data_IF_426568321717
#
_entry.id   IF_426568321717
#
_cell.length_a   1.000
_cell.length_b   1.000
_cell.length_c   1.000
_cell.angle_alpha   90.00
_cell.angle_beta   90.00
_cell.angle_gamma   90.00
#
_symmetry.space_group_name_H-M   'P 1'
#
loop_
_entity.id
_entity.type
_entity.pdbx_description
1 polymer ?
#
# COMPACT_ATOMS: atom_id res chain seq x y z
N UNK A 1 48.43 -36.70 -81.85
CA UNK A 1 49.91 -36.85 -81.24
C UNK A 1 50.56 -35.59 -80.21
N UNK A 2 49.66 -34.32 -79.87
CA UNK A 2 50.16 -33.27 -79.40
C UNK A 2 50.98 -33.31 -77.99
N UNK A 3 52.47 -33.37 -77.82
CA UNK A 3 53.32 -32.97 -76.95
C UNK A 3 52.98 -31.48 -76.40
N UNK A 4 51.99 -31.66 -75.12
CA UNK A 4 52.09 -30.37 -74.01
C UNK A 4 53.61 -29.95 -73.71
N UNK A 5 54.08 -28.98 -74.09
CA UNK A 5 55.51 -28.70 -73.59
C UNK A 5 54.75 -27.41 -72.39
N UNK A 6 55.00 -28.65 -71.50
CA UNK A 6 54.60 -28.21 -69.89
C UNK A 6 55.75 -26.43 -69.69
N UNK A 7 55.31 -25.18 -69.51
CA UNK A 7 56.28 -24.09 -69.70
C UNK A 7 56.68 -24.25 -67.75
N UNK A 8 57.66 -24.11 -67.14
CA UNK A 8 58.02 -24.68 -65.60
C UNK A 8 57.58 -23.67 -65.56
N UNK A 9 57.84 -22.12 -65.71
CA UNK A 9 57.53 -21.27 -65.13
C UNK A 9 55.48 -20.95 -64.50
N UNK A 10 55.10 -20.96 -65.54
CA UNK A 10 53.40 -21.63 -65.30
C UNK A 10 53.01 -22.26 -64.20
N UNK A 11 53.92 -23.74 -63.75
CA UNK A 11 54.02 -24.49 -62.86
C UNK A 11 54.41 -23.81 -61.39
N UNK A 12 55.77 -23.49 -61.59
CA UNK A 12 56.06 -22.33 -60.32
C UNK A 12 54.88 -21.51 -60.03
N UNK A 13 54.26 -20.55 -60.44
CA UNK A 13 53.46 -19.71 -60.46
C UNK A 13 52.29 -20.52 -59.51
N UNK A 14 51.24 -21.25 -60.12
CA UNK A 14 50.46 -22.21 -59.74
C UNK A 14 50.43 -22.87 -58.63
N UNK A 15 52.05 -23.81 -58.18
CA UNK A 15 52.13 -24.12 -57.42
C UNK A 15 52.26 -22.91 -56.16
N UNK A 16 53.07 -21.68 -56.09
CA UNK A 16 53.39 -21.12 -55.60
C UNK A 16 51.79 -20.41 -54.78
N UNK A 17 50.81 -20.21 -56.18
CA UNK A 17 49.87 -19.77 -55.39
C UNK A 17 48.72 -20.74 -54.19
N UNK A 18 48.52 -22.01 -54.97
CA UNK A 18 48.43 -23.31 -53.77
C UNK A 18 48.62 -23.19 -52.53
N UNK A 19 50.34 -23.10 -52.53
CA UNK A 19 51.29 -23.29 -51.29
C UNK A 19 50.74 -21.81 -50.38
N UNK A 20 50.68 -20.70 -50.91
CA UNK A 20 50.22 -19.43 -50.17
C UNK A 20 48.97 -19.54 -49.41
N UNK A 21 48.06 -20.22 -50.57
CA UNK A 21 46.41 -20.35 -50.25
C UNK A 21 46.12 -21.44 -49.38
N UNK A 22 47.45 -22.48 -49.63
CA UNK A 22 46.88 -23.52 -47.87
C UNK A 22 47.52 -23.07 -46.95
N UNK A 23 48.62 -22.21 -46.75
CA UNK A 23 49.45 -21.70 -45.53
C UNK A 23 48.34 -20.18 -44.71
N UNK A 24 47.91 -19.59 -45.91
CA UNK A 24 46.58 -18.62 -45.36
C UNK A 24 45.72 -18.98 -44.47
N UNK A 25 45.22 -20.15 -45.12
CA UNK A 25 43.58 -21.01 -44.43
C UNK A 25 44.20 -21.50 -43.59
N UNK A 26 45.88 -22.53 -43.54
CA UNK A 26 46.05 -23.11 -42.06
C UNK A 26 46.40 -22.00 -41.16
N UNK A 27 46.80 -21.11 -41.18
CA UNK A 27 47.25 -19.67 -40.06
C UNK A 27 45.65 -19.14 -39.87
N UNK A 28 44.40 -19.11 -40.63
CA UNK A 28 43.35 -18.52 -40.50
C UNK A 28 42.79 -19.67 -39.55
N UNK A 29 43.16 -21.11 -39.39
CA UNK A 29 42.39 -21.98 -38.54
C UNK A 29 43.20 -21.92 -37.34
N UNK A 30 44.79 -21.61 -37.32
CA UNK A 30 45.15 -21.45 -35.79
C UNK A 30 44.75 -20.42 -35.23
N UNK A 31 44.34 -19.03 -35.72
CA UNK A 31 43.78 -18.01 -35.60
C UNK A 31 42.48 -18.28 -34.72
N UNK A 32 41.85 -19.20 -35.33
CA UNK A 32 40.66 -19.72 -35.08
C UNK A 32 40.20 -20.27 -33.53
N UNK A 33 41.59 -21.35 -33.77
CA UNK A 33 41.38 -22.42 -32.50
C UNK A 33 42.37 -21.49 -31.78
N UNK A 34 43.30 -20.47 -31.43
CA UNK A 34 44.04 -19.77 -29.92
C UNK A 34 42.68 -18.66 -29.92
N UNK A 35 41.28 -18.11 -30.37
CA UNK A 35 40.39 -17.30 -30.03
C UNK A 35 39.29 -18.49 -29.16
N UNK A 36 39.34 -19.96 -29.84
CA UNK A 36 38.26 -20.59 -29.08
C UNK A 36 39.07 -21.83 -28.56
N UNK A 37 40.40 -21.76 -27.85
CA UNK A 37 41.25 -22.36 -26.66
C UNK A 37 41.68 -21.77 -25.44
N UNK A 38 40.88 -20.38 -25.02
CA UNK A 38 40.93 -19.41 -24.12
C UNK A 38 39.96 -19.55 -23.50
N UNK A 39 38.74 -20.16 -23.35
CA UNK A 39 37.49 -20.49 -23.05
C UNK A 39 37.00 -21.54 -22.25
N UNK A 40 37.84 -22.02 -21.42
CA UNK A 40 37.80 -23.05 -20.23
C UNK A 40 38.71 -23.99 -19.57
N UNK A 41 39.56 -23.01 -18.77
CA UNK A 41 39.91 -22.96 -17.82
C UNK A 41 39.82 -21.72 -16.34
N UNK A 42 39.61 -21.93 -15.55
CA UNK A 42 38.78 -21.53 -14.63
C UNK A 42 40.31 -20.33 -13.36
N UNK A 43 40.27 -19.23 -13.70
CA UNK A 43 40.75 -18.69 -13.23
C UNK A 43 40.34 -17.87 -12.03
N UNK A 44 40.51 -18.51 -10.41
CA UNK A 44 40.76 -17.82 -9.36
C UNK A 44 40.23 -16.32 -9.29
N UNK A 45 39.07 -16.44 -8.48
CA UNK A 45 38.29 -15.07 -7.60
C UNK A 45 39.40 -13.78 -7.92
N UNK A 46 39.07 -13.00 -8.67
CA UNK A 46 38.94 -11.68 -8.50
C UNK A 46 37.50 -11.30 -7.96
N UNK A 47 37.59 -10.87 -6.92
CA UNK A 47 36.58 -10.30 -6.46
C UNK A 47 36.15 -8.92 -7.32
N UNK A 48 35.44 -9.35 -7.71
CA UNK A 48 33.92 -8.35 -8.30
C UNK A 48 34.10 -7.97 -7.44
N UNK A 49 33.70 -6.22 -6.96
CA UNK A 49 33.20 -5.33 -6.15
C UNK A 49 31.74 -6.18 -5.77
N UNK A 50 31.21 -6.93 -4.81
CA UNK A 50 30.39 -7.21 -4.46
C UNK A 50 29.55 -6.09 -4.55
N UNK A 51 28.39 -6.07 -5.14
CA UNK A 51 27.36 -5.02 -5.10
C UNK A 51 27.14 -4.88 -3.79
N UNK A 52 27.25 -3.42 -3.16
CA UNK A 52 27.41 -2.93 -2.10
C UNK A 52 26.72 -3.22 -1.11
N UNK A 53 26.24 -4.32 -0.32
CA UNK A 53 24.92 -4.90 0.00
C UNK A 53 24.15 -3.31 0.46
N UNK A 54 23.24 -2.96 0.36
CA UNK A 54 22.04 -1.69 0.87
C UNK A 54 22.26 -1.78 2.36
N UNK A 55 23.01 -0.75 3.03
CA UNK A 55 23.48 -0.93 4.64
C UNK A 55 22.22 -0.83 5.18
N UNK A 56 20.80 -1.70 5.35
CA UNK A 56 20.04 -1.85 5.47
C UNK A 56 19.62 -2.26 7.09
N UNK A 57 19.04 -1.13 7.84
CA UNK A 57 18.84 -1.51 9.68
C UNK A 57 17.78 -1.74 9.50
N UNK A 58 17.31 -2.59 10.83
CA UNK A 58 16.86 -2.96 11.47
C UNK A 58 15.55 -4.09 10.69
N UNK A 59 16.49 -4.80 10.37
CA UNK A 59 16.02 -6.16 9.58
C UNK A 59 15.60 -5.71 8.07
N UNK A 60 15.63 -4.60 7.66
CA UNK A 60 15.30 -4.00 6.45
C UNK A 60 15.93 -4.97 5.19
N UNK A 61 15.82 -4.85 3.88
CA UNK A 61 15.97 -6.21 3.13
C UNK A 61 16.72 -4.87 1.55
N UNK A 62 17.92 -5.48 0.94
CA UNK A 62 18.38 -4.54 0.02
C UNK A 62 17.74 -5.37 -1.16
N UNK A 63 16.77 -4.44 -2.10
CA UNK A 63 16.46 -4.92 -3.73
C UNK A 63 16.86 -4.05 -4.29
N UNK A 64 17.33 -4.15 -5.26
CA UNK A 64 17.77 -3.24 -6.21
C UNK A 64 18.59 -2.14 -5.87
N UNK A 65 19.54 -2.07 -4.66
CA UNK A 65 20.25 -1.27 -3.92
C UNK A 65 19.60 -0.09 -3.43
N UNK A 66 18.07 -0.60 -3.11
CA UNK A 66 17.20 0.46 -2.19
C UNK A 66 17.06 -0.72 -1.05
N UNK A 67 17.03 -0.10 0.10
CA UNK A 67 16.36 -0.82 1.58
C UNK A 67 14.85 -1.03 1.25
N UNK A 68 14.32 -1.89 1.56
CA UNK A 68 12.87 -2.14 1.58
C UNK A 68 12.91 -2.23 3.34
N UNK A 69 11.94 -1.52 3.96
CA UNK A 69 11.92 -1.37 5.68
C UNK A 69 10.54 -2.07 5.71
N UNK A 70 10.65 -2.61 7.19
CA UNK A 70 10.01 -2.88 7.76
C UNK A 70 8.89 -1.86 8.02
N UNK A 71 7.19 -1.82 8.55
CA UNK A 71 6.74 -1.14 8.25
C UNK A 71 6.98 0.03 9.35
N UNK A 72 7.58 -0.22 10.44
CA UNK A 72 7.70 0.44 12.20
C UNK A 72 9.35 1.18 11.45
N UNK A 73 9.52 0.79 10.49
CA UNK A 73 10.90 1.66 9.75
C UNK A 73 10.84 2.40 8.70
N UNK A 74 11.55 3.76 8.75
CA UNK A 74 11.85 4.08 7.36
C UNK A 74 13.00 5.24 7.08
N UNK A 75 13.14 5.37 5.94
CA UNK A 75 14.13 6.49 5.92
C UNK A 75 15.21 5.48 4.40
N UNK A 76 16.18 5.85 4.51
CA UNK A 76 16.90 5.66 2.99
C UNK A 76 17.40 4.30 3.22
N UNK A 77 18.17 3.65 4.45
CA UNK A 77 18.37 2.86 5.55
C UNK A 77 17.73 2.38 6.32
N UNK A 78 16.40 2.42 6.74
CA UNK A 78 15.55 2.03 7.34
C UNK A 78 16.04 2.30 8.86
N UNK A 79 16.38 3.23 9.00
CA UNK A 79 16.90 3.85 10.44
C UNK A 79 16.30 4.88 11.13
N UNK A 80 15.19 5.24 10.63
CA UNK A 80 14.01 6.01 11.46
C UNK A 80 12.76 5.18 11.69
N UNK A 81 12.68 5.37 13.16
CA UNK A 81 11.12 4.91 13.26
C UNK A 81 9.69 5.59 13.00
N UNK A 82 9.41 4.87 12.78
CA UNK A 82 7.80 5.24 11.96
C UNK A 82 6.92 4.92 12.96
N UNK A 83 6.73 4.63 14.70
CA UNK A 83 6.22 4.17 15.43
C UNK A 83 5.93 4.89 16.60
N UNK A 84 5.12 5.31 16.91
CA UNK A 84 5.23 5.27 18.65
C UNK A 84 5.27 4.04 19.55
N UNK A 85 6.46 4.17 20.45
CA UNK A 85 6.23 3.37 21.48
C UNK A 85 5.74 2.55 22.31
N UNK A 86 5.61 1.61 22.97
CA UNK A 86 5.22 1.16 23.94
C UNK A 86 4.80 2.22 24.80
N UNK A 87 3.88 2.14 25.86
CA UNK A 87 3.00 3.16 26.93
C UNK A 87 2.54 2.43 27.30
N UNK A 88 2.70 3.19 28.99
CA UNK A 88 1.29 2.64 30.44
C UNK A 88 0.80 4.06 30.45
N UNK A 89 -0.76 3.92 30.63
CA UNK A 89 -1.17 5.43 31.13
C UNK A 89 -1.92 5.24 32.11
N UNK A 90 -2.03 5.62 33.14
CA UNK A 90 -2.74 5.23 34.23
C UNK A 90 -3.81 6.83 34.42
N UNK A 91 -5.21 6.23 34.53
CA UNK A 91 -6.32 7.19 34.70
C UNK A 91 -6.89 6.79 35.94
N UNK A 92 -7.53 7.11 36.43
CA UNK A 92 -8.72 7.11 37.47
C UNK A 92 -9.73 5.30 36.95
N UNK A 93 -9.75 5.10 35.74
CA UNK A 93 -10.68 3.92 35.77
C UNK A 93 -9.45 2.55 35.70
N UNK A 94 -8.04 2.79 35.61
CA UNK A 94 -7.10 1.80 35.69
C UNK A 94 -5.91 1.66 35.23
N UNK A 95 -5.11 1.34 34.80
CA UNK A 95 -4.07 1.34 34.01
C UNK A 95 -3.82 0.59 32.45
N UNK A 96 -3.82 0.95 31.84
CA UNK A 96 -3.92 0.94 30.38
C UNK A 96 -2.62 0.86 29.51
N UNK A 97 -2.57 -0.02 28.89
CA UNK A 97 -1.27 -0.44 28.05
C UNK A 97 -1.47 -0.59 27.06
N UNK A 98 -0.54 0.17 25.62
CA UNK A 98 -0.20 0.16 24.33
C UNK A 98 0.61 -0.43 24.02
N UNK A 99 0.62 -1.25 22.82
CA UNK A 99 1.80 -1.86 22.01
C UNK A 99 2.39 -0.95 21.14
N UNK A 100 3.22 -0.89 20.30
CA UNK A 100 3.43 -0.20 19.28
C UNK A 100 2.74 0.29 18.60
N UNK A 101 2.31 1.70 18.32
CA UNK A 101 1.33 2.15 17.44
C UNK A 101 2.20 2.64 16.23
N UNK A 102 1.80 2.25 14.82
CA UNK A 102 2.36 2.89 13.62
C UNK A 102 1.79 4.00 13.16
N UNK A 103 2.71 5.35 12.14
CA UNK A 103 2.56 6.65 12.61
C UNK A 103 1.28 5.97 11.35
N UNK A 104 0.23 7.49 12.31
CA UNK A 104 -1.22 7.17 10.96
C UNK A 104 -2.13 6.04 11.01
N UNK A 105 -1.63 5.73 12.70
CA UNK A 105 -3.16 4.45 13.29
C UNK A 105 -3.12 4.96 14.70
N UNK A 106 -4.41 3.96 14.78
CA UNK A 106 -4.97 4.25 15.53
C UNK A 106 -4.67 2.66 16.13
N UNK A 107 -3.95 2.39 18.00
CA UNK A 107 -3.90 1.43 18.69
C UNK A 107 -4.33 1.56 19.60
N UNK A 108 -4.80 0.03 19.87
CA UNK A 108 -6.00 0.03 21.14
C UNK A 108 -4.87 -0.73 22.56
N UNK A 109 -5.96 -0.65 23.59
CA UNK A 109 -5.50 -0.72 25.20
C UNK A 109 -5.38 -2.44 25.09
N UNK A 110 -4.48 -3.15 25.53
CA UNK A 110 -4.41 -4.58 25.81
C UNK A 110 -5.77 -5.11 26.47
N UNK A 111 -6.23 -3.94 27.59
CA UNK A 111 -7.12 -4.21 28.33
C UNK A 111 -8.31 -4.10 28.16
N UNK A 112 -9.33 -4.79 28.75
CA UNK A 112 -10.79 -5.48 27.49
C UNK A 112 -12.25 -4.76 28.39
N UNK A 113 -12.99 -4.50 27.51
CA UNK A 113 -14.30 -4.27 28.65
C UNK A 113 -14.92 -5.97 29.17
N UNK A 114 -15.42 -5.36 30.17
CA UNK A 114 -15.88 -6.21 31.21
C UNK A 114 -17.01 -7.69 30.50
N UNK A 115 -16.51 -9.16 30.78
CA UNK A 115 -18.01 -9.62 30.38
C UNK A 115 -19.30 -9.48 30.55
N UNK A 116 -19.56 -8.92 31.04
CA UNK A 116 -21.08 -8.12 31.33
C UNK A 116 -21.66 -7.12 30.93
N UNK A 117 -20.75 -6.08 30.02
CA UNK A 117 -20.76 -5.07 28.88
C UNK A 117 -21.60 -5.60 27.70
N UNK A 118 -21.78 -4.97 26.90
CA UNK A 118 -22.72 -4.44 25.67
C UNK A 118 -21.26 -5.02 24.67
N UNK A 119 -20.16 -4.49 24.65
CA UNK A 119 -18.90 -4.62 23.93
C UNK A 119 -17.82 -5.59 24.74
N UNK A 120 -18.08 -6.62 25.58
CA UNK A 120 -17.31 -7.43 26.50
C UNK A 120 -16.28 -7.99 25.40
N UNK A 121 -14.96 -8.03 26.06
CA UNK A 121 -13.40 -8.24 25.44
C UNK A 121 -13.23 -7.48 24.17
N UNK A 122 -13.52 -6.35 24.18
CA UNK A 122 -13.22 -5.31 22.95
C UNK A 122 -11.97 -4.48 24.06
N UNK A 123 -11.34 -3.96 23.69
CA UNK A 123 -10.63 -3.02 23.77
C UNK A 123 -11.27 -1.45 24.55
N UNK A 124 -10.51 -1.11 25.81
CA UNK A 124 -11.24 0.15 26.72
C UNK A 124 -10.76 1.41 25.68
N UNK A 125 -9.94 1.38 25.98
CA UNK A 125 -9.02 2.58 25.04
C UNK A 125 -8.54 2.73 24.05
N UNK A 126 -8.28 3.68 23.12
CA UNK A 126 -7.73 3.69 21.55
C UNK A 126 -6.40 5.01 22.02
N UNK A 127 -5.84 5.24 20.89
CA UNK A 127 -4.83 6.29 21.10
C UNK A 127 -4.56 6.12 19.49
N UNK A 128 -4.44 7.38 18.90
CA UNK A 128 -3.62 7.86 17.51
C UNK A 128 -2.19 8.14 17.81
N UNK A 129 -1.29 7.38 16.67
CA UNK A 129 -0.14 7.93 16.62
C UNK A 129 0.15 8.78 15.14
N UNK A 130 0.68 9.88 15.67
CA UNK A 130 0.97 11.01 14.61
C UNK A 130 2.31 11.05 14.38
N UNK A 131 2.63 11.71 13.48
CA UNK A 131 3.77 12.37 12.75
C UNK A 131 3.69 14.25 12.04
N UNK A 132 4.14 15.10 13.49
CA UNK A 132 3.90 16.61 12.71
C UNK A 132 5.69 16.66 12.90
N UNK A 133 5.79 17.46 11.84
CA UNK A 133 7.15 18.41 11.46
C UNK A 133 8.33 17.55 12.13
N UNK A 134 8.53 16.03 11.32
CA UNK A 134 9.51 14.68 12.12
C UNK A 134 8.90 14.14 13.46
N UNK A 135 8.35 15.08 13.99
CA UNK A 135 8.38 14.59 15.57
C UNK A 135 7.14 13.44 15.49
N UNK A 136 7.04 11.80 16.07
CA UNK A 136 6.59 11.05 16.30
C UNK A 136 5.82 11.29 17.56
N UNK A 137 4.61 11.57 17.36
CA UNK A 137 3.31 11.78 18.86
C UNK A 137 2.10 11.02 19.02
N UNK A 138 2.46 10.28 20.43
CA UNK A 138 1.28 9.87 20.98
C UNK A 138 0.00 10.92 21.13
N UNK A 139 -0.95 10.67 20.97
CA UNK A 139 -2.00 11.65 21.31
C UNK A 139 -2.76 11.04 22.27
N UNK A 140 -3.59 11.82 22.76
CA UNK A 140 -4.20 11.67 24.42
C UNK A 140 -5.19 10.35 24.47
N UNK A 141 -5.54 9.55 25.63
CA UNK A 141 -5.88 8.72 25.56
C UNK A 141 -7.65 9.07 25.77
N UNK A 142 -8.46 7.99 24.84
CA UNK A 142 -9.50 8.16 24.37
C UNK A 142 -10.19 6.70 25.57
N UNK A 143 -10.87 6.93 26.16
CA UNK A 143 -11.85 5.58 26.78
C UNK A 143 -13.16 5.72 26.23
N UNK A 144 -13.57 4.05 26.07
CA UNK A 144 -14.98 3.85 25.49
C UNK A 144 -15.22 3.43 26.64
N UNK A 145 -17.09 3.76 26.38
CA UNK A 145 -17.93 3.37 27.19
C UNK A 145 -18.46 1.62 27.09
N UNK A 146 -18.08 1.31 27.69
CA UNK A 146 -18.22 -0.48 27.86
C UNK A 146 -19.78 -1.07 27.46
N UNK A 147 -20.59 0.01 27.95
CA UNK A 147 -21.77 -0.05 27.88
C UNK A 147 -23.05 0.21 26.54
N UNK A 148 -22.22 0.60 25.52
CA UNK A 148 -22.25 0.63 24.28
C UNK A 148 -21.82 -0.36 23.29
N UNK A 149 -22.96 -0.94 21.96
CA UNK A 149 -22.63 -1.65 21.16
C UNK A 149 -22.99 -0.45 19.93
N UNK A 150 -22.81 -1.37 18.70
CA UNK A 150 -22.99 -0.66 17.36
C UNK A 150 -24.28 -0.06 16.88
N UNK A 151 -25.85 -0.77 17.83
CA UNK A 151 -27.28 -0.85 16.86
C UNK A 151 -27.28 0.51 18.20
N UNK A 152 -26.78 0.00 19.69
CA UNK A 152 -27.15 1.42 20.24
C UNK A 152 -26.49 3.23 20.04
N UNK A 153 -25.38 3.02 18.72
CA UNK A 153 -24.72 4.00 18.28
C UNK A 153 -25.83 4.56 16.85
N UNK A 154 -26.14 3.70 16.61
CA UNK A 154 -26.70 4.01 15.32
C UNK A 154 -28.38 4.67 15.83
N UNK A 155 -28.65 4.28 16.66
CA UNK A 155 -30.06 4.95 17.13
C UNK A 155 -29.26 6.57 17.57
N UNK A 156 -28.53 6.49 17.93
CA UNK A 156 -27.84 8.01 18.57
C UNK A 156 -27.49 8.54 17.24
N UNK A 157 -27.11 8.38 15.83
CA UNK A 157 -26.37 8.95 15.01
C UNK A 157 -27.71 9.46 13.98
N UNK A 158 -29.02 8.74 14.18
CA UNK A 158 -30.29 9.05 13.00
C UNK A 158 -30.51 10.74 13.69
N UNK A 159 -30.36 11.38 14.77
CA UNK A 159 -30.73 12.33 15.42
C UNK A 159 -30.05 13.70 14.64
N UNK A 160 -30.17 14.63 15.08
CA UNK A 160 -29.21 15.48 14.79
C UNK A 160 -28.12 15.50 15.66
N UNK A 161 -26.89 15.84 15.42
CA UNK A 161 -25.85 15.83 16.21
C UNK A 161 -24.66 16.79 15.87
N UNK A 162 -24.09 17.07 17.10
CA UNK A 162 -23.18 18.06 16.92
C UNK A 162 -21.56 17.42 16.40
N UNK A 163 -20.68 17.93 15.92
CA UNK A 163 -19.34 17.32 15.83
C UNK A 163 -18.85 16.58 17.00
N UNK A 164 -18.63 17.66 17.94
CA UNK A 164 -18.16 16.39 19.29
C UNK A 164 -18.75 14.72 19.22
N UNK A 165 -20.30 15.31 19.04
CA UNK A 165 -20.90 14.01 19.59
C UNK A 165 -20.84 12.55 18.17
N UNK A 166 -20.62 13.33 16.87
CA UNK A 166 -19.89 12.51 15.58
C UNK A 166 -18.73 12.11 15.89
N UNK A 167 -17.39 12.48 16.76
CA UNK A 167 -16.24 12.41 16.90
C UNK A 167 -16.66 11.22 17.94
N UNK A 168 -17.52 11.10 18.67
CA UNK A 168 -17.62 10.42 19.92
C UNK A 168 -18.18 8.96 19.25
N UNK A 169 -19.07 9.04 18.47
CA UNK A 169 -19.73 8.26 17.79
C UNK A 169 -18.70 7.14 16.94
N UNK A 170 -17.74 7.88 16.14
CA UNK A 170 -17.18 7.57 15.33
C UNK A 170 -15.83 6.51 16.22
N UNK A 171 -15.22 7.53 17.13
CA UNK A 171 -14.23 7.00 18.01
C UNK A 171 -15.03 5.29 18.73
N UNK A 172 -15.64 5.50 19.18
CA UNK A 172 -16.72 4.05 19.66
C UNK A 172 -16.89 3.12 18.42
N UNK A 173 -17.27 3.38 17.22
CA UNK A 173 -17.64 2.38 16.39
C UNK A 173 -16.02 2.05 15.65
N UNK A 174 -14.96 2.57 15.71
CA UNK A 174 -13.82 2.23 15.42
C UNK A 174 -12.93 1.08 16.38
N UNK A 175 -13.41 1.24 17.89
CA UNK A 175 -12.64 0.43 18.54
C UNK A 175 -13.77 -0.82 18.61
N UNK A 176 -14.73 -0.69 18.70
CA UNK A 176 -15.82 -1.94 18.53
C UNK A 176 -15.96 -2.74 17.19
N UNK A 177 -15.06 -2.37 16.23
CA UNK A 177 -14.42 -2.84 14.99
C UNK A 177 -13.09 -3.38 15.03
N UNK A 178 -12.09 -2.99 16.07
CA UNK A 178 -10.50 -3.45 15.83
C UNK A 178 -10.48 -4.47 16.19
N UNK A 179 -11.69 -5.40 16.35
CA UNK A 179 -11.18 -6.77 16.58
C UNK A 179 -11.75 -7.70 15.41
N UNK A 180 -11.43 -8.09 13.95
CA UNK A 180 -12.20 -8.36 13.00
C UNK A 180 -12.03 -9.87 12.58
N UNK A 181 -11.48 -10.80 13.88
CA UNK A 181 -12.11 -11.89 14.18
C UNK A 181 -12.97 -12.45 15.14
N UNK A 182 -13.03 -11.06 15.53
CA UNK A 182 -14.66 -11.31 16.48
C UNK A 182 -16.12 -10.80 16.15
N UNK A 183 -15.76 -10.58 14.41
CA UNK A 183 -17.47 -9.60 13.68
C UNK A 183 -18.23 -10.82 13.82
N UNK A 184 -19.24 -10.22 13.69
CA UNK A 184 -20.39 -11.73 12.81
C UNK A 184 -20.92 -10.78 12.03
N UNK A 185 -21.98 -11.28 10.91
CA UNK A 185 -22.74 -10.91 9.83
C UNK A 185 -23.58 -9.55 10.10
N UNK A 186 -24.20 -9.58 11.41
CA UNK A 186 -25.12 -8.66 11.92
C UNK A 186 -24.35 -7.11 12.30
N UNK A 187 -22.72 -7.51 12.99
CA UNK A 187 -22.13 -6.52 13.48
C UNK A 187 -21.32 -6.11 12.25
N UNK A 188 -21.23 -7.03 10.92
CA UNK A 188 -20.64 -5.84 9.81
C UNK A 188 -21.24 -5.12 9.42
N UNK A 189 -22.68 -5.25 8.95
CA UNK A 189 -24.01 -4.82 8.52
C UNK A 189 -23.95 -3.51 9.42
N UNK A 190 -23.88 -3.77 10.64
CA UNK A 190 -24.43 -2.28 11.76
C UNK A 190 -23.10 -1.66 11.14
N UNK A 191 -22.02 -2.17 11.62
CA UNK A 191 -20.60 -1.19 11.28
C UNK A 191 -20.44 -0.18 10.16
N UNK A 192 -20.93 -0.93 9.02
CA UNK A 192 -20.72 -0.69 7.66
C UNK A 192 -22.36 0.88 7.39
N UNK A 193 -23.06 0.38 8.29
CA UNK A 193 -24.22 1.73 7.99
C UNK A 193 -23.37 2.80 8.93
N UNK A 194 -23.53 1.95 9.97
CA UNK A 194 -22.65 3.48 10.51
C UNK A 194 -21.36 4.53 10.20
N UNK A 195 -20.68 3.39 9.66
CA UNK A 195 -19.31 3.94 8.76
C UNK A 195 -20.30 5.28 7.49
N UNK A 196 -21.16 4.97 6.89
CA UNK A 196 -22.12 5.73 5.68
C UNK A 196 -22.45 6.76 6.23
N UNK A 197 -23.39 6.65 7.49
CA UNK A 197 -23.95 7.96 8.36
C UNK A 197 -22.88 8.55 8.70
N UNK A 198 -21.33 8.26 9.21
CA UNK A 198 -20.42 8.71 10.05
C UNK A 198 -19.43 9.83 8.31
N UNK A 199 -19.37 8.87 7.45
CA UNK A 199 -18.52 9.72 6.09
C UNK A 199 -20.15 11.26 6.05
N UNK A 200 -21.31 10.49 5.74
CA UNK A 200 -22.39 11.68 5.46
C UNK A 200 -22.59 12.91 6.13
N UNK A 201 -22.15 12.60 7.67
CA UNK A 201 -22.74 13.82 8.58
C UNK A 201 -20.91 14.39 8.83
N UNK A 202 -19.52 13.78 8.74
CA UNK A 202 -18.70 14.28 8.55
C UNK A 202 -18.29 15.86 7.54
N UNK A 203 -19.01 15.34 6.35
CA UNK A 203 -18.98 16.16 5.40
C UNK A 203 -19.57 17.19 5.24
N UNK A 204 -21.18 17.14 6.02
CA UNK A 204 -21.61 18.08 6.39
C UNK A 204 -21.35 19.12 7.50
N UNK A 205 -20.41 18.51 8.37
CA UNK A 205 -19.68 18.99 9.90
C UNK A 205 -18.26 19.73 9.59
N UNK A 206 -17.92 19.31 8.14
CA UNK A 206 -16.18 19.95 8.19
C UNK A 206 -15.65 18.80 9.31
N UNK A 207 -16.16 17.80 9.84
CA UNK A 207 -15.24 16.98 10.98
C UNK A 207 -14.16 15.98 10.24
N UNK A 208 -13.16 16.13 9.83
CA UNK A 208 -11.65 15.16 9.25
C UNK A 208 -11.57 14.26 10.15
N UNK A 209 -11.51 14.47 11.27
CA UNK A 209 -11.42 13.56 12.42
C UNK A 209 -12.58 12.30 12.12
N UNK A 210 -13.47 12.39 12.44
CA UNK A 210 -14.99 11.64 11.98
C UNK A 210 -15.02 11.04 10.65
N UNK A 211 -14.07 11.54 9.88
CA UNK A 211 -13.90 10.95 8.34
C UNK A 211 -12.73 9.86 8.35
N UNK A 212 -11.83 10.52 9.15
CA UNK A 212 -10.51 9.25 9.38
C UNK A 212 -11.10 8.21 10.15
N UNK A 213 -11.72 8.40 10.72
CA UNK A 213 -12.14 7.07 11.99
C UNK A 213 -13.07 6.49 10.90
N UNK A 214 -13.99 6.87 10.34
CA UNK A 214 -15.21 5.87 9.07
C UNK A 214 -13.90 5.12 8.07
N UNK A 215 -13.45 6.07 7.55
CA UNK A 215 -12.48 5.01 7.06
C UNK A 215 -11.37 4.27 7.59
N UNK A 216 -10.98 4.55 8.83
CA UNK A 216 -10.36 3.27 9.65
C UNK A 216 -11.07 1.82 9.75
N UNK A 217 -12.52 2.37 10.28
CA UNK A 217 -13.41 1.61 10.27
C UNK A 217 -13.71 0.28 8.96
N UNK A 218 -13.28 1.29 7.98
CA UNK A 218 -13.68 0.62 6.24
C UNK A 218 -12.50 -0.45 6.18
N UNK A 219 -11.44 0.23 6.90
CA UNK A 219 -10.47 -0.57 6.63
C UNK A 219 -10.03 -1.65 7.15
N UNK A 220 -10.77 -1.79 9.26
CA UNK A 220 -11.26 -3.08 9.24
C UNK A 220 -11.91 -3.61 8.71
N UNK A 221 -12.98 -3.49 8.58
CA UNK A 221 -13.92 -4.25 7.71
C UNK A 221 -13.62 -5.05 6.99
N UNK A 222 -12.34 -4.48 6.32
CA UNK A 222 -11.77 -5.29 4.82
C UNK A 222 -11.02 -5.92 5.19
N UNK A 223 -10.91 -6.45 7.05
CA UNK A 223 -10.02 -6.90 7.51
C UNK A 223 -10.33 -8.80 8.19
N UNK A 224 -11.89 -8.64 7.94
CA UNK A 224 -12.56 -9.25 8.77
C UNK A 224 -12.71 -10.41 8.14
N UNK A 225 -12.65 -11.82 8.85
CA UNK A 225 -12.51 -13.32 8.25
C UNK A 225 -13.74 -13.35 7.36
N UNK A 226 -13.47 -14.37 6.47
CA UNK A 226 -13.85 -14.78 5.11
C UNK A 226 -15.04 -15.74 5.97
N UNK A 227 -15.19 -16.08 6.59
CA UNK A 227 -16.18 -16.87 7.78
C UNK A 227 -17.71 -16.18 7.65
N UNK A 228 -16.98 -14.74 8.28
CA UNK A 228 -17.86 -14.02 8.23
C UNK A 228 -18.26 -13.03 7.65
N UNK A 229 -18.00 -12.46 6.93
CA UNK A 229 -18.05 -11.94 5.69
C UNK A 229 -18.39 -12.54 4.17
N UNK A 230 -19.30 -13.13 4.31
CA UNK A 230 -19.71 -13.92 3.42
C UNK A 230 -20.78 -12.89 1.93
N UNK A 231 -20.08 -13.01 0.85
CA UNK A 231 -20.74 -12.08 0.09
C UNK A 231 -21.98 -12.37 -0.34
N UNK A 232 -22.37 -13.94 -0.13
CA UNK A 232 -23.63 -14.64 -0.96
C UNK A 232 -24.94 -13.59 -0.15
N UNK A 233 -24.32 -13.33 1.00
CA UNK A 233 -25.23 -12.45 2.04
C UNK A 233 -25.62 -11.53 1.00
N UNK A 234 -26.95 -11.33 1.39
CA UNK A 234 -27.44 -9.96 0.31
C UNK A 234 -27.50 -8.49 1.08
N UNK A 235 -27.67 -8.48 1.87
CA UNK A 235 -27.24 -7.42 3.12
C UNK A 235 -26.06 -7.13 3.00
N UNK A 236 -24.99 -8.14 3.46
CA UNK A 236 -23.71 -7.42 3.09
C UNK A 236 -22.92 -6.80 1.96
N UNK A 237 -23.45 -7.71 0.88
CA UNK A 237 -23.18 -7.08 -0.53
C UNK A 237 -23.86 -5.71 -0.57
N UNK A 238 -24.92 -5.60 -0.39
CA UNK A 238 -26.35 -4.38 -0.64
C UNK A 238 -24.98 -3.12 -0.03
N UNK A 239 -25.01 -3.15 1.28
CA UNK A 239 -24.38 -2.27 2.05
C UNK A 239 -23.02 -2.47 1.93
N UNK A 240 -21.93 -3.05 1.67
CA UNK A 240 -21.02 -2.86 1.07
C UNK A 240 -20.85 -2.06 -0.24
N UNK A 241 -21.78 -2.67 -1.08
CA UNK A 241 -21.73 -1.24 -2.26
C UNK A 241 -22.10 0.06 -2.04
N UNK A 242 -23.11 -0.20 -0.99
CA UNK A 242 -23.63 1.42 -0.89
C UNK A 242 -22.35 2.02 -0.32
N UNK A 243 -21.46 1.55 0.61
CA UNK A 243 -20.57 1.97 1.46
C UNK A 243 -19.26 2.22 0.46
N UNK A 244 -19.27 1.87 -0.66
CA UNK A 244 -18.48 2.03 -1.65
C UNK A 244 -18.84 3.27 -2.70
N UNK A 245 -19.82 3.50 -2.75
CA UNK A 245 -20.49 4.83 -3.48
C UNK A 245 -20.56 5.78 -2.36
N UNK A 246 -21.07 5.78 -1.17
CA UNK A 246 -20.86 6.61 -0.81
C UNK A 246 -19.40 7.17 -0.34
N UNK A 247 -18.47 6.39 -0.40
CA UNK A 247 -17.07 6.85 -0.24
C UNK A 247 -16.30 7.60 -1.35
N UNK A 248 -16.85 6.88 -2.69
CA UNK A 248 -16.63 8.02 -3.78
C UNK A 248 -17.45 9.06 -3.63
N UNK A 249 -18.90 9.55 -3.61
CA UNK A 249 -19.21 10.51 -3.56
C UNK A 249 -18.44 11.37 -2.45
N UNK A 250 -18.29 11.29 -0.93
CA UNK A 250 -17.16 12.60 -0.07
C UNK A 250 -15.97 12.43 -0.73
N UNK A 251 -15.48 11.56 -1.18
CA UNK A 251 -14.02 12.18 -1.44
C UNK A 251 -14.11 12.89 -3.06
N UNK A 252 -14.96 12.88 -3.75
CA UNK A 252 -15.32 13.78 -4.85
C UNK A 252 -15.93 15.04 -4.90
N UNK A 253 -17.15 15.53 -3.58
CA UNK A 253 -17.29 16.51 -3.13
C UNK A 253 -16.70 17.59 -2.81
N UNK A 254 -16.50 18.64 -3.76
CA UNK A 254 -15.98 20.05 -3.76
C UNK A 254 -16.03 20.55 -2.55
N UNK A 255 -16.72 20.60 -1.68
CA UNK A 255 -17.13 21.06 -0.02
C UNK A 255 -16.23 20.54 0.88
N UNK A 256 -15.53 19.56 0.54
CA UNK A 256 -14.83 18.48 1.37
C UNK A 256 -13.42 19.30 1.81
N UNK A 257 -12.82 19.15 3.02
CA UNK A 257 -12.04 19.41 2.78
C UNK A 257 -10.51 18.76 3.63
N UNK A 258 -11.12 17.29 3.00
CA UNK A 258 -10.54 15.88 3.11
C UNK A 258 -9.22 15.86 2.32
N UNK A 259 -7.76 15.45 2.90
CA UNK A 259 -6.70 15.37 2.49
C UNK A 259 -6.24 13.69 1.79
N UNK A 260 -5.92 12.84 2.95
CA UNK A 260 -5.24 11.82 2.30
C UNK A 260 -5.58 10.89 3.98
N UNK A 261 -5.97 9.39 4.17
CA UNK A 261 -5.97 8.77 5.10
C UNK A 261 -5.31 7.29 4.52
N UNK A 262 -4.27 6.81 5.08
CA UNK A 262 -3.73 5.29 5.14
C UNK A 262 -4.24 4.51 5.88
N UNK A 263 -4.71 3.64 5.87
CA UNK A 263 -5.09 2.28 6.98
C UNK A 263 -4.86 1.13 6.18
N UNK A 264 -3.79 0.17 7.12
CA UNK A 264 -3.88 -1.20 6.69
C UNK A 264 -4.61 -2.29 5.14
N UNK A 265 -5.34 -1.65 5.58
CA UNK A 265 -6.56 -2.36 3.48
C UNK A 265 -7.11 -1.63 2.82
N UNK A 266 -6.67 -0.16 3.34
CA UNK A 266 -7.35 0.90 2.40
C UNK A 266 -6.49 2.37 2.29
N UNK A 267 -6.56 2.83 1.42
CA UNK A 267 -5.76 4.25 1.29
C UNK A 267 -6.58 5.65 0.04
N UNK A 268 -6.76 6.26 0.90
CA UNK A 268 -7.65 6.88 0.19
C UNK A 268 -7.13 8.50 -0.04
N UNK A 269 -7.60 9.40 -1.00
CA UNK A 269 -6.76 10.62 -0.92
C UNK A 269 -7.81 11.75 -2.03
N UNK A 270 -8.02 12.90 -1.53
CA UNK A 270 -9.26 13.96 -2.40
C UNK A 270 -8.17 14.77 -2.06
N UNK A 271 -8.45 15.44 -3.77
CA UNK A 271 -7.57 16.39 -3.95
C UNK A 271 -8.16 17.48 -4.46
N UNK A 272 -7.86 18.80 -4.14
CA UNK A 272 -8.13 20.04 -4.77
C UNK A 272 -7.74 20.00 -6.03
N UNK A 273 -8.11 20.06 -7.30
CA UNK A 273 -7.89 20.42 -8.73
C UNK A 273 -7.63 22.19 -8.72
N UNK A 274 -6.57 22.21 -8.57
CA UNK A 274 -6.54 24.08 -8.80
C UNK A 274 -6.38 24.75 -10.01
N UNK A 275 -7.34 25.34 -10.46
CA UNK A 275 -6.78 25.78 -12.07
C UNK A 275 -5.42 26.37 -12.72
N UNK A 276 -5.53 26.19 -13.67
CA UNK A 276 -4.21 26.28 -14.63
C UNK A 276 -2.66 26.11 -13.73
N UNK A 277 -2.89 25.63 -12.97
CA UNK A 277 -1.64 25.09 -11.48
C UNK A 277 -1.57 23.30 -12.16
N UNK A 278 -2.34 22.94 -11.47
CA UNK A 278 -2.22 21.43 -11.47
C UNK A 278 -1.98 20.90 -13.15
N UNK A 279 -1.04 20.27 -13.41
CA UNK A 279 -0.98 19.64 -14.37
C UNK A 279 -1.09 18.49 -14.90
N UNK A 280 -0.75 17.41 -13.52
CA UNK A 280 -1.00 16.43 -13.77
C UNK A 280 -0.96 15.35 -11.76
N UNK A 281 -1.21 14.57 -11.57
CA UNK A 281 -1.49 13.70 -10.58
C UNK A 281 -1.12 12.17 -10.68
N UNK A 282 0.38 12.34 -9.78
CA UNK A 282 1.23 10.80 -10.01
C UNK A 282 0.30 10.17 -8.47
N UNK A 283 0.21 8.99 -8.64
CA UNK A 283 -0.37 8.40 -7.58
C UNK A 283 0.76 7.00 -7.31
N UNK A 284 1.61 6.97 -6.66
CA UNK A 284 2.19 5.76 -6.35
C UNK A 284 2.30 4.81 -5.21
N UNK A 285 1.83 3.73 -5.11
CA UNK A 285 2.17 2.49 -3.91
C UNK A 285 3.65 2.16 -4.03
N UNK A 286 4.18 2.11 -2.69
CA UNK A 286 6.05 1.63 -2.91
C UNK A 286 5.64 -0.08 -2.56
N UNK A 287 6.59 -0.89 -2.64
CA UNK A 287 6.39 -2.02 -1.98
C UNK A 287 6.84 -2.05 -0.75
N UNK A 288 6.35 -2.60 -0.27
CA UNK A 288 6.97 -3.03 1.32
C UNK A 288 7.75 -4.39 1.36
N UNK A 289 7.35 -4.57 2.99
CA UNK A 289 7.91 -5.88 3.59
C UNK A 289 6.49 -6.83 3.59
N UNK A 290 5.40 -6.17 4.15
CA UNK A 290 3.97 -6.90 4.59
C UNK A 290 3.31 -6.57 3.53
N UNK A 291 1.98 -7.08 2.67
CA UNK A 291 0.94 -7.12 2.17
C UNK A 291 0.17 -6.14 2.95
N UNK A 292 0.44 -4.80 3.27
CA UNK A 292 -0.09 -3.95 3.98
C UNK A 292 0.17 -2.57 3.38
N UNK A 293 -1.01 -1.68 3.31
CA UNK A 293 -0.62 -0.58 3.10
C UNK A 293 -0.33 0.71 4.43
N UNK A 294 0.86 1.60 4.12
CA UNK A 294 1.52 2.41 5.14
C UNK A 294 1.53 3.63 4.54
N UNK A 295 1.17 4.90 5.83
CA UNK A 295 1.60 6.13 5.02
C UNK A 295 2.47 6.57 4.35
N UNK A 296 3.44 6.10 4.63
CA UNK A 296 5.09 6.73 4.23
C UNK A 296 5.56 5.56 2.59
N UNK A 297 4.17 4.98 2.10
CA UNK A 297 4.72 4.34 0.94
C UNK A 297 3.53 4.78 0.14
N UNK A 298 2.49 5.42 0.50
CA UNK A 298 1.78 5.79 -0.66
C UNK A 298 1.52 7.46 -0.85
N UNK A 299 2.82 7.69 -1.84
CA UNK A 299 3.02 8.62 -2.49
C UNK A 299 2.45 9.44 -3.36
N UNK A 300 1.56 10.98 -3.20
CA UNK A 300 0.66 11.47 -4.04
C UNK A 300 1.26 13.04 -4.60
N UNK A 301 2.01 13.03 -5.99
CA UNK A 301 2.23 14.56 -6.53
C UNK A 301 1.19 14.96 -7.25
N UNK A 302 0.82 16.42 -6.62
CA UNK A 302 -0.30 17.00 -7.49
C UNK A 302 0.21 17.32 -8.66
N UNK A 303 1.11 17.64 -8.88
CA UNK A 303 1.63 18.41 -9.57
C UNK A 303 2.65 18.05 -11.07
N UNK A 304 2.17 16.63 -11.19
CA UNK A 304 3.65 15.58 -11.87
C UNK A 304 3.43 16.08 -13.87
N UNK A 305 4.23 16.51 -14.22
CA UNK A 305 4.60 17.03 -15.65
C UNK A 305 4.50 15.27 -16.74
N UNK A 306 4.53 14.57 -16.06
CA UNK A 306 4.19 13.15 -16.93
C UNK A 306 4.39 12.06 -16.04
N UNK A 307 4.26 10.87 -16.82
CA UNK A 307 4.42 9.95 -15.84
C UNK A 307 5.75 9.27 -15.91
N UNK A 308 6.36 9.02 -14.51
CA UNK A 308 7.37 8.66 -14.45
C UNK A 308 7.72 6.94 -13.70
N UNK A 309 8.15 6.21 -14.56
CA UNK A 309 8.16 4.72 -13.86
C UNK A 309 8.49 4.69 -12.95
N UNK A 310 8.39 3.95 -11.39
CA UNK A 310 9.05 3.99 -10.09
C UNK A 310 9.47 2.59 -10.55
N UNK A 311 10.32 2.03 -9.95
CA UNK A 311 10.31 0.39 -10.18
C UNK A 311 10.43 0.17 -8.84
N UNK A 312 10.38 0.65 -8.05
CA UNK A 312 9.88 0.08 -6.80
C UNK A 312 8.55 0.78 -6.36
N UNK A 313 7.99 0.91 -6.96
CA UNK A 313 6.37 1.09 -7.07
C UNK A 313 5.48 -0.31 -7.26
N UNK A 314 4.47 -1.00 -6.49
CA UNK A 314 3.47 -2.12 -7.04
C UNK A 314 2.55 -1.49 -7.60
N UNK A 315 1.97 -0.30 -7.52
CA UNK A 315 0.73 0.35 -8.23
C UNK A 315 1.37 1.62 -8.59
N UNK A 316 1.48 2.40 -9.65
CA UNK A 316 1.18 4.00 -9.67
C UNK A 316 0.21 4.29 -10.96
N UNK A 317 -0.09 5.14 -10.67
CA UNK A 317 -1.05 5.96 -11.59
C UNK A 317 -1.19 7.22 -11.81
N UNK A 318 -1.42 7.89 -12.85
CA UNK A 318 -1.21 8.89 -13.04
C UNK A 318 -2.44 9.78 -14.30
N UNK A 319 -2.94 10.60 -13.99
CA UNK A 319 -3.98 11.55 -14.37
C UNK A 319 -3.31 12.73 -15.17
N UNK A 320 -3.75 13.20 -16.07
CA UNK A 320 -3.28 14.11 -16.31
C UNK A 320 -4.74 15.20 -16.65
N UNK A 321 -4.02 16.32 -16.20
CA UNK A 321 -5.31 16.94 -15.79
C UNK A 321 -5.10 18.56 -16.86
N UNK A 322 -6.05 18.92 -17.71
CA UNK A 322 -6.09 19.68 -18.75
C UNK A 322 -6.41 20.93 -17.96
N UNK A 323 -4.87 21.57 -18.41
CA UNK A 323 -4.38 23.24 -17.88
C UNK A 323 -5.88 24.25 -18.41
N UNK A 324 -6.81 23.74 -19.11
CA UNK A 324 -7.77 24.90 -20.04
C UNK A 324 -8.97 24.70 -19.11
N UNK A 325 -9.36 23.94 -18.09
CA UNK A 325 -10.05 23.79 -16.95
C UNK A 325 -10.48 25.29 -16.32
N UNK A 326 -11.39 25.96 -16.35
CA UNK A 326 -11.75 27.48 -15.91
C UNK A 326 -12.81 26.63 -14.13
N UNK A 327 -12.45 25.76 -14.11
CA UNK A 327 -13.47 24.88 -12.98
C UNK A 327 -12.53 24.65 -11.84
N UNK A 328 -12.76 24.93 -10.71
CA UNK A 328 -12.22 23.82 -9.50
C UNK A 328 -13.06 22.69 -9.75
N UNK A 329 -11.93 21.88 -9.60
CA UNK A 329 -12.60 20.29 -9.69
C UNK A 329 -12.02 19.46 -8.55
N UNK A 330 -12.12 17.96 -8.30
CA UNK A 330 -11.95 17.03 -7.12
C UNK A 330 -11.82 16.14 -8.11
N UNK A 331 -10.57 15.55 -7.44
CA UNK A 331 -9.95 14.19 -7.62
C UNK A 331 -10.24 12.89 -6.63
N UNK A 332 -10.82 12.01 -6.60
CA UNK A 332 -10.68 10.91 -5.49
C UNK A 332 -9.93 9.58 -6.07
N UNK A 333 -8.86 9.00 -5.18
CA UNK A 333 -8.06 8.27 -5.09
C UNK A 333 -8.70 7.13 -3.97
N UNK A 334 -9.01 5.79 -4.60
CA UNK A 334 -9.02 4.62 -3.10
C UNK A 334 -8.20 3.67 -4.06
N UNK A 335 -7.60 3.04 -2.71
CA UNK A 335 -6.83 1.87 -3.24
C UNK A 335 -7.06 1.01 -2.24
N UNK A 336 -7.37 -0.27 -2.95
CA UNK A 336 -8.15 -1.15 -1.52
C UNK A 336 -6.78 -2.36 -2.08
N UNK A 337 -6.07 -3.29 -0.37
CA UNK A 337 -5.56 -3.87 -0.86
C UNK A 337 -5.92 -5.49 -0.51
N UNK A 338 -6.92 -5.40 -0.68
CA UNK A 338 -7.77 -7.05 -0.97
C UNK A 338 -9.21 -6.33 -1.75
N UNK A 339 -10.08 -7.36 -2.13
CA UNK A 339 -11.49 -7.44 -2.97
C UNK A 339 -12.41 -7.69 -2.19
N UNK A 340 -12.45 -7.70 -0.55
CA UNK A 340 -13.13 -8.00 -0.08
C UNK A 340 -14.96 -7.44 -0.39
N UNK A 341 -14.98 -6.31 -0.67
CA UNK A 341 -16.11 -5.46 -1.21
C UNK A 341 -16.73 -5.73 -2.55
N UNK A 342 -15.93 -6.45 -2.85
CA UNK A 342 -15.98 -6.64 -4.75
C UNK A 342 -15.83 -8.25 -5.32
N UNK A 343 -16.44 -8.78 -4.46
CA UNK A 343 -16.03 -10.34 -4.57
C UNK A 343 -17.12 -10.80 -5.75
N UNK A 344 -16.77 -11.35 -6.59
CA UNK A 344 -18.06 -11.65 -7.90
C UNK A 344 -19.01 -12.71 -7.06
N UNK A 345 -20.26 -12.71 -7.07
CA UNK A 345 -21.19 -13.58 -7.42
C UNK A 345 -20.69 -14.90 -8.90
N UNK A 346 -20.38 -14.68 -9.57
CA UNK A 346 -20.36 -15.31 -11.00
C UNK A 346 -18.82 -16.01 -11.13
N UNK A 347 -18.16 -15.11 -10.59
CA UNK A 347 -16.69 -15.65 -10.75
C UNK A 347 -15.83 -16.07 -9.62
N UNK A 348 -16.25 -17.28 -8.89
CA UNK A 348 -15.62 -17.25 -7.26
C UNK A 348 -13.91 -17.75 -7.87
N UNK A 349 -13.24 -17.59 -6.99
CA UNK A 349 -12.08 -17.96 -7.37
C UNK A 349 -11.70 -19.24 -6.39
N UNK A 350 -12.02 -20.72 -6.89
CA UNK A 350 -11.46 -21.71 -6.27
C UNK A 350 -10.35 -21.89 -5.51
N UNK A 351 -9.39 -21.49 -5.69
CA UNK A 351 -8.08 -21.20 -5.21
C UNK A 351 -7.71 -20.43 -3.75
N UNK A 352 -7.24 -21.32 -2.86
CA UNK A 352 -6.97 -20.16 -1.72
C UNK A 352 -5.33 -19.43 -2.10
N UNK A 353 -5.08 -19.67 -2.97
CA UNK A 353 -4.30 -18.66 -3.44
C UNK A 353 -3.98 -16.84 -3.60
N UNK A 354 -3.79 -16.70 -2.46
CA UNK A 354 -3.54 -14.77 -2.51
C UNK A 354 -3.65 -14.73 -3.65
N UNK A 355 -4.53 -13.65 -3.91
CA UNK A 355 -4.81 -12.85 -4.99
C UNK A 355 -3.55 -11.18 -4.79
N UNK A 356 -2.74 -12.19 -5.53
CA UNK A 356 -1.78 -10.56 -5.72
C UNK A 356 -2.24 -9.79 -6.32
#
# INVERSE_FOLDING_TARGET
MIHLKRDRKVLVGVVSSLVTAVIWSACFWHFVTEFKSDSFTKPQSSHSPSPYPCNCQNNGTCQNEICICLDEWKGDHCDIANFCERHKYNSAQGVFTFNRILVGQYGYSNEECEPHTLNANISKATRLCTENNRTITLQDVTLVDCNKNLENLMEQIMGHITEEELLKIAITTQILTSEPDKMTAENITFAAQMVEHILNQSNLLDSFQAAFLAITTISQLLNVNQTAFDPTNIEIFNITQSLTETLEDVLTDVGSSFSQVVQPNLAVSSIKLESGTTRGILLSALKGYDDTLVSKRIELNTNASKFLLNTNAEVQMFINVSTNQSQVGKLGFILYQNDKFFQSKVHRSINDGSRR
#
